data_IF_726400691436
#
_entry.id   IF_726400691436
#
_cell.length_a   1.000
_cell.length_b   1.000
_cell.length_c   1.000
_cell.angle_alpha   90.00
_cell.angle_beta   90.00
_cell.angle_gamma   90.00
#
_symmetry.space_group_name_H-M   'P 1'
#
loop_
_entity.id
_entity.type
_entity.pdbx_description
1 polymer ?
#
# COMPACT_ATOMS: atom_id res chain seq x y z
N UNK A 1 19.09 -18.56 0.20
CA UNK A 1 18.55 -17.51 1.29
C UNK A 1 17.26 -18.37 1.47
N UNK A 2 16.36 -18.84 2.34
CA UNK A 2 15.29 -19.88 2.79
C UNK A 2 14.24 -18.85 2.57
N UNK A 3 13.23 -19.51 1.67
CA UNK A 3 11.86 -19.38 1.11
C UNK A 3 11.06 -19.06 2.45
N UNK A 4 11.18 -20.16 3.55
CA UNK A 4 10.47 -20.58 4.65
C UNK A 4 10.56 -19.27 6.01
N UNK A 5 11.70 -18.98 5.96
CA UNK A 5 11.73 -17.52 7.09
C UNK A 5 10.92 -16.67 6.57
N UNK A 6 10.77 -16.52 4.98
CA UNK A 6 10.49 -15.64 4.76
C UNK A 6 8.53 -15.60 4.79
N UNK A 7 8.41 -16.89 4.56
CA UNK A 7 7.19 -17.16 4.49
C UNK A 7 6.43 -17.19 5.86
N UNK A 8 7.15 -17.70 7.10
CA UNK A 8 7.00 -17.43 8.79
C UNK A 8 6.42 -16.22 9.14
N UNK A 9 8.30 -14.98 8.57
CA UNK A 9 7.87 -12.84 8.50
C UNK A 9 6.81 -12.61 8.24
N UNK A 10 6.07 -13.25 7.01
CA UNK A 10 4.64 -12.96 6.36
C UNK A 10 3.62 -13.57 7.42
N UNK A 11 3.48 -14.73 7.62
CA UNK A 11 2.76 -15.53 8.25
C UNK A 11 2.30 -14.80 9.74
N UNK A 12 3.21 -14.64 10.08
CA UNK A 12 3.37 -14.23 11.94
C UNK A 12 3.02 -12.81 11.96
N UNK A 13 2.61 -12.07 10.87
CA UNK A 13 1.85 -10.92 11.17
C UNK A 13 1.31 -10.15 10.09
N UNK A 14 0.10 -9.79 10.81
CA UNK A 14 -0.75 -8.61 10.16
C UNK A 14 -0.46 -7.38 9.62
N UNK A 15 -0.34 -6.58 8.88
CA UNK A 15 -0.61 -5.19 8.81
C UNK A 15 0.47 -4.55 7.46
N UNK A 16 1.44 -3.85 7.42
CA UNK A 16 2.06 -3.31 6.37
C UNK A 16 3.49 -4.05 6.33
N UNK A 17 3.45 -4.17 5.27
CA UNK A 17 5.01 -4.77 4.82
C UNK A 17 6.08 -3.92 3.71
N UNK A 18 6.75 -3.91 4.18
CA UNK A 18 7.49 -3.45 2.86
C UNK A 18 9.16 -4.41 2.24
N UNK A 19 8.84 -4.99 1.30
CA UNK A 19 9.67 -5.66 0.53
C UNK A 19 10.61 -4.90 -0.05
N UNK A 20 12.00 -4.81 0.12
CA UNK A 20 13.14 -3.95 -0.84
C UNK A 20 14.05 -5.30 -1.41
N UNK A 21 14.08 -5.01 -3.01
CA UNK A 21 14.86 -6.15 -3.53
C UNK A 21 16.00 -5.04 -4.10
N UNK A 22 17.00 -5.56 -4.15
CA UNK A 22 18.95 -4.78 -4.80
C UNK A 22 18.30 -4.96 -6.58
N UNK A 23 17.86 -3.95 -7.66
CA UNK A 23 17.69 -4.77 -8.82
C UNK A 23 19.23 -4.61 -9.36
N UNK A 24 20.15 -4.38 -8.88
CA UNK A 24 21.88 -4.06 -9.98
C UNK A 24 23.04 -4.09 -9.22
N UNK A 25 23.71 -4.37 -9.49
CA UNK A 25 24.95 -4.34 -8.76
C UNK A 25 25.42 -5.47 -7.70
N UNK A 26 26.17 -5.25 -6.87
CA UNK A 26 27.14 -6.28 -6.44
C UNK A 26 26.06 -6.85 -5.06
N UNK A 27 24.94 -6.39 -5.07
CA UNK A 27 24.50 -6.72 -3.36
C UNK A 27 22.67 -6.86 -5.14
N UNK A 28 23.00 -7.40 -6.34
CA UNK A 28 21.53 -7.88 -7.06
C UNK A 28 21.20 -9.30 -6.63
N UNK A 29 20.00 -8.97 -6.24
CA UNK A 29 19.12 -10.13 -5.56
C UNK A 29 18.73 -9.96 -4.54
N UNK A 30 19.49 -9.40 -3.53
CA UNK A 30 19.29 -8.93 -1.96
C UNK A 30 18.02 -8.36 -2.04
N UNK A 31 17.53 -8.89 -0.76
CA UNK A 31 16.06 -8.60 -0.07
C UNK A 31 16.38 -8.55 1.09
N UNK A 32 15.30 -7.42 1.43
CA UNK A 32 14.79 -7.02 3.06
C UNK A 32 13.72 -6.83 3.21
N UNK A 33 12.78 -7.70 4.27
CA UNK A 33 11.37 -7.48 4.75
C UNK A 33 11.31 -7.09 5.38
N UNK A 34 10.67 -5.49 5.57
CA UNK A 34 10.74 -4.72 6.85
C UNK A 34 9.14 -5.30 7.48
N UNK A 35 8.01 -5.05 8.53
CA UNK A 35 7.27 -5.08 9.17
C UNK A 35 7.23 -3.42 9.74
N UNK A 36 6.34 -2.57 9.99
CA UNK A 36 6.09 -1.58 10.76
C UNK A 36 7.61 -0.47 10.68
N UNK A 37 7.97 -0.69 9.47
CA UNK A 37 9.71 -0.04 9.44
C UNK A 37 10.52 -0.95 9.89
N UNK A 38 10.49 -1.93 10.77
CA UNK A 38 11.36 -2.80 11.68
C UNK A 38 11.94 -4.21 10.72
N UNK A 39 13.29 -4.50 10.06
CA UNK A 39 13.74 -5.47 9.43
C UNK A 39 13.34 -6.79 10.31
N UNK A 40 12.16 -7.51 9.82
CA UNK A 40 12.19 -8.71 10.33
C UNK A 40 12.45 -10.17 9.18
N UNK A 41 13.13 -9.86 8.11
CA UNK A 41 14.13 -10.50 7.40
C UNK A 41 14.94 -10.33 6.70
N UNK A 42 15.85 -10.93 6.32
CA UNK A 42 16.67 -12.24 6.64
C UNK A 42 17.21 -12.02 8.16
N UNK A 43 17.13 -13.13 8.80
CA UNK A 43 17.05 -13.08 10.41
C UNK A 43 18.43 -11.93 10.38
N UNK A 44 19.44 -12.29 9.64
CA UNK A 44 21.14 -11.94 10.15
C UNK A 44 20.56 -10.76 8.70
N UNK A 45 21.01 -9.87 9.11
CA UNK A 45 20.67 -8.56 8.20
C UNK A 45 21.99 -7.90 7.77
N UNK A 46 22.22 -8.62 6.25
CA UNK A 46 23.11 -7.57 5.49
C UNK A 46 23.98 -6.46 5.67
N UNK A 47 25.09 -6.36 5.75
CA UNK A 47 25.76 -4.89 6.26
C UNK A 47 24.99 -3.98 5.11
N UNK A 48 24.93 -4.18 3.68
CA UNK A 48 24.25 -3.51 2.65
C UNK A 48 22.77 -2.60 2.95
N UNK A 49 21.92 -3.47 3.85
CA UNK A 49 21.29 -2.80 4.39
C UNK A 49 21.12 -2.10 5.14
N UNK A 50 21.57 -2.05 6.52
CA UNK A 50 22.10 -0.83 7.19
C UNK A 50 22.42 0.50 6.85
N UNK A 51 22.80 0.67 6.07
CA UNK A 51 22.79 1.99 5.11
C UNK A 51 21.71 2.30 4.69
N UNK A 52 21.03 1.68 3.82
CA UNK A 52 19.57 1.76 2.93
C UNK A 52 18.35 1.87 4.31
N UNK A 53 18.46 1.04 5.43
CA UNK A 53 17.13 1.12 6.50
C UNK A 53 16.15 2.89 6.53
N UNK A 54 17.43 3.86 6.90
CA UNK A 54 16.78 5.18 6.86
C UNK A 54 16.17 5.32 6.00
N UNK A 55 16.64 5.07 4.50
CA UNK A 55 15.93 5.31 3.24
C UNK A 55 14.45 4.73 2.89
N UNK A 56 14.51 3.59 3.10
CA UNK A 56 13.69 2.61 3.22
C UNK A 56 12.31 3.02 4.28
N UNK A 57 12.61 2.99 5.38
CA UNK A 57 11.70 3.79 6.47
C UNK A 57 10.80 4.61 6.08
N UNK A 58 11.77 5.80 5.35
CA UNK A 58 10.46 6.82 5.06
C UNK A 58 9.84 6.93 3.26
N UNK A 59 9.80 5.37 2.85
CA UNK A 59 9.04 4.93 1.47
C UNK A 59 7.38 5.21 2.00
N UNK A 60 6.77 5.64 1.32
CA UNK A 60 5.13 5.77 1.36
C UNK A 60 4.93 4.72 0.19
N UNK A 61 4.89 5.03 -0.60
CA UNK A 61 4.28 4.26 -2.30
C UNK A 61 5.36 2.93 -2.71
N UNK A 62 4.94 2.04 -3.34
CA UNK A 62 5.63 0.92 -4.10
C UNK A 62 6.68 1.53 -5.24
N UNK A 63 7.36 1.42 -5.44
CA UNK A 63 8.00 1.75 -6.69
C UNK A 63 9.51 1.83 -6.17
N UNK A 64 10.28 2.55 -7.14
CA UNK A 64 11.86 2.47 -7.54
C UNK A 64 12.53 3.39 -6.71
N UNK A 65 13.49 3.11 -5.51
CA UNK A 65 14.08 4.07 -4.98
C UNK A 65 15.83 3.80 -5.29
N UNK A 66 15.67 5.32 -5.42
CA UNK A 66 17.54 5.39 -5.49
C UNK A 66 18.12 5.66 -3.82
N UNK A 67 19.03 4.82 -3.80
CA UNK A 67 19.97 4.92 -2.60
C UNK A 67 21.21 4.85 -2.64
N UNK A 68 22.33 5.74 -2.31
CA UNK A 68 23.50 5.37 -2.48
C UNK A 68 23.92 4.88 -4.01
N UNK A 69 23.29 4.99 -5.15
CA UNK A 69 23.43 4.92 -6.34
C UNK A 69 23.08 3.75 -6.60
N UNK A 70 22.56 2.76 -6.01
CA UNK A 70 21.56 1.72 -6.03
C UNK A 70 20.23 1.74 -6.61
N UNK A 71 19.81 1.03 -7.44
CA UNK A 71 18.44 0.51 -7.70
C UNK A 71 18.00 -0.12 -7.42
N UNK A 72 16.91 0.13 -6.09
CA UNK A 72 16.38 -0.96 -4.96
C UNK A 72 14.68 -0.87 -5.68
N UNK A 73 14.30 -1.98 -5.93
CA UNK A 73 12.47 -2.20 -6.07
C UNK A 73 11.89 -1.92 -4.87
N UNK A 74 10.80 -1.26 -4.52
CA UNK A 74 10.36 -1.00 -2.82
C UNK A 74 8.95 -1.84 -3.34
N UNK A 75 8.13 -2.18 -2.50
CA UNK A 75 7.04 -2.85 -2.69
C UNK A 75 6.06 -3.07 -1.25
N UNK A 76 5.23 -2.14 -0.96
CA UNK A 76 4.44 -1.84 0.04
C UNK A 76 3.02 -2.96 -0.15
N UNK A 77 2.74 -3.83 0.59
CA UNK A 77 1.66 -4.71 0.88
C UNK A 77 1.37 -4.94 2.31
N UNK A 78 0.06 -5.57 2.10
CA UNK A 78 -0.26 -6.65 3.29
C UNK A 78 -1.20 -5.45 4.34
N UNK A 79 -1.62 -4.54 4.29
CA UNK A 79 -2.05 -2.96 5.35
C UNK A 79 -3.45 -3.16 4.11
N UNK A 80 -4.24 -3.42 5.11
CA UNK A 80 -6.09 -3.09 4.08
C UNK A 80 -5.91 -1.92 4.22
N UNK A 81 -6.66 -1.05 4.04
CA UNK A 81 -7.12 0.39 4.17
C UNK A 81 -8.39 0.68 5.46
N UNK A 82 -8.17 1.48 5.69
CA UNK A 82 -9.14 1.58 7.02
C UNK A 82 -9.28 2.88 7.56
N UNK A 83 -10.98 3.13 7.33
CA UNK A 83 -11.10 4.31 7.59
C UNK A 83 -11.89 4.56 8.70
N UNK A 84 -11.41 5.37 9.72
CA UNK A 84 -11.74 6.23 10.72
C UNK A 84 -12.67 7.30 11.02
N UNK A 85 -14.05 7.38 11.33
CA UNK A 85 -15.03 8.30 11.26
C UNK A 85 -15.21 9.01 12.33
N UNK A 86 -14.51 10.03 12.65
CA UNK A 86 -14.82 10.69 14.08
C UNK A 86 -16.31 11.80 13.78
N UNK A 87 -17.46 11.46 14.71
CA UNK A 87 -18.84 12.10 14.62
C UNK A 87 -19.65 11.43 13.87
N UNK A 88 -20.86 11.14 14.15
CA UNK A 88 -21.76 10.43 14.13
C UNK A 88 -23.62 11.15 13.61
N UNK A 89 -23.32 12.65 12.84
CA UNK A 89 -24.01 13.23 12.40
C UNK A 89 -24.58 12.77 10.87
N UNK A 90 -25.39 13.16 10.59
CA UNK A 90 -25.93 12.72 9.12
C UNK A 90 -24.62 12.82 8.00
N UNK A 91 -23.67 13.28 8.08
CA UNK A 91 -22.36 13.00 6.87
C UNK A 91 -21.96 12.27 7.28
N UNK A 92 -21.48 12.25 8.42
CA UNK A 92 -20.68 10.77 9.08
C UNK A 92 -21.19 9.33 8.41
N UNK A 93 -22.27 9.36 8.80
CA UNK A 93 -23.71 8.32 8.29
C UNK A 93 -23.74 7.99 6.78
N UNK A 94 -23.35 9.10 5.95
CA UNK A 94 -23.54 9.46 4.54
C UNK A 94 -22.38 8.79 4.31
N UNK A 95 -21.27 9.11 4.76
CA UNK A 95 -19.67 8.46 4.37
C UNK A 95 -19.54 7.02 5.01
N UNK A 96 -19.97 6.77 5.95
CA UNK A 96 -20.17 5.18 6.14
C UNK A 96 -20.83 4.26 5.12
N UNK A 97 -22.35 4.54 4.95
CA UNK A 97 -22.87 4.03 3.57
C UNK A 97 -22.33 4.14 2.53
N UNK A 98 -21.64 4.49 1.87
CA UNK A 98 -21.08 5.27 0.42
C UNK A 98 -19.58 4.19 0.82
N UNK A 99 -18.99 4.50 2.25
CA UNK A 99 -17.42 3.28 2.41
C UNK A 99 -17.96 2.00 1.84
N UNK A 100 -18.92 1.64 2.39
CA UNK A 100 -18.85 0.14 2.63
C UNK A 100 -19.49 0.10 1.08
N UNK A 101 -20.08 0.54 0.53
CA UNK A 101 -20.32 0.00 -1.21
C UNK A 101 -19.05 0.08 -1.83
N UNK A 102 -18.32 0.70 -1.45
CA UNK A 102 -16.62 1.00 -1.84
C UNK A 102 -15.90 -0.46 -1.53
N UNK A 103 -16.67 -0.94 -0.46
CA UNK A 103 -15.67 -2.57 0.39
C UNK A 103 -14.66 -2.09 1.49
N UNK A 104 -14.71 -0.77 2.12
CA UNK A 104 -13.80 0.11 2.96
C UNK A 104 -13.86 -0.68 4.52
N UNK A 105 -13.51 -1.37 4.80
CA UNK A 105 -13.46 -1.46 6.66
C UNK A 105 -13.93 0.03 6.94
N UNK A 106 -14.76 -0.17 8.14
CA UNK A 106 -15.12 1.51 9.18
C UNK A 106 -15.05 1.13 10.10
N UNK A 107 -14.52 1.83 11.29
CA UNK A 107 -14.54 1.99 12.14
C UNK A 107 -15.39 3.49 12.86
N UNK A 108 -16.83 4.00 13.25
CA UNK A 108 -17.07 5.21 13.55
C UNK A 108 -16.73 5.08 14.96
N UNK A 109 -16.63 6.55 15.29
CA UNK A 109 -16.15 6.97 16.89
C UNK A 109 -16.69 7.98 16.99
N UNK A 110 -18.18 8.41 18.01
CA UNK A 110 -19.14 8.52 17.83
C UNK A 110 -19.51 8.87 19.53
N UNK A 111 -19.59 10.18 20.49
CA UNK A 111 -19.73 10.53 22.07
C UNK A 111 -21.27 10.60 22.68
N UNK A 112 -22.06 10.28 21.57
CA UNK A 112 -23.26 10.36 21.83
C UNK A 112 -24.16 8.88 21.06
N UNK A 113 -24.83 7.96 22.43
CA UNK A 113 -25.22 6.71 22.03
C UNK A 113 -25.95 6.86 20.92
N UNK A 114 -27.00 7.73 20.64
CA UNK A 114 -27.87 7.57 19.77
C UNK A 114 -27.87 7.90 17.89
N UNK A 115 -26.22 8.76 17.88
CA UNK A 115 -25.92 9.18 16.73
C UNK A 115 -24.49 7.77 16.34
N UNK A 116 -24.18 7.01 17.77
CA UNK A 116 -23.25 5.99 17.78
C UNK A 116 -24.53 4.90 17.11
N UNK A 117 -25.68 4.48 17.42
CA UNK A 117 -26.87 3.71 16.45
C UNK A 117 -26.84 4.26 15.74
N UNK A 118 -26.73 5.58 14.95
CA UNK A 118 -27.03 5.67 13.74
C UNK A 118 -25.88 5.06 12.71
N UNK A 119 -24.78 5.05 13.10
CA UNK A 119 -23.57 4.34 12.83
C UNK A 119 -23.65 3.21 12.58
N UNK A 120 -23.94 2.63 13.54
CA UNK A 120 -24.41 1.01 13.20
C UNK A 120 -25.38 0.91 12.33
N UNK A 121 -26.89 1.48 12.12
CA UNK A 121 -27.65 1.25 11.44
C UNK A 121 -26.85 1.53 9.23
N UNK A 122 -26.38 1.97 9.82
CA UNK A 122 -25.04 2.71 8.50
C UNK A 122 -24.23 1.83 7.81
N UNK A 123 -24.06 1.13 8.18
CA UNK A 123 -23.19 -0.37 8.38
C UNK A 123 -21.55 -0.25 8.78
N UNK A 124 -21.14 0.34 9.52
CA UNK A 124 -20.03 0.77 10.33
C UNK A 124 -19.84 -0.62 11.04
N UNK A 125 -18.39 -1.29 10.85
CA UNK A 125 -17.66 -2.58 11.02
C UNK A 125 -17.28 -2.28 12.39
N UNK A 126 -17.04 -1.26 12.81
CA UNK A 126 -16.67 -1.09 14.20
C UNK A 126 -16.92 0.48 14.72
N UNK A 127 -18.04 0.64 16.07
CA UNK A 127 -18.21 1.45 16.65
C UNK A 127 -17.74 1.62 17.99
N UNK A 128 -17.26 2.47 18.60
CA UNK A 128 -16.53 3.00 19.57
C UNK A 128 -18.01 4.10 20.43
N UNK A 129 -18.70 4.24 21.02
CA UNK A 129 -19.62 5.22 21.95
C UNK A 129 -18.75 5.73 22.96
N UNK A 130 -17.47 6.59 22.73
CA UNK A 130 -16.71 6.82 23.83
C UNK A 130 -16.18 8.42 23.40
N UNK A 131 -16.20 9.12 24.19
CA UNK A 131 -15.29 10.46 24.13
C UNK A 131 -13.94 10.51 23.32
N UNK A 132 -13.90 11.43 22.12
CA UNK A 132 -13.04 11.19 21.02
C UNK A 132 -11.60 10.36 21.51
N UNK A 133 -10.95 11.22 22.37
CA UNK A 133 -9.99 11.26 23.16
C UNK A 133 -9.49 9.77 23.06
N UNK A 134 -10.48 9.00 24.01
CA UNK A 134 -10.57 7.84 24.63
C UNK A 134 -10.66 6.61 23.44
N UNK A 135 -11.60 6.95 22.87
CA UNK A 135 -11.95 5.98 21.48
C UNK A 135 -10.65 6.37 20.65
N UNK A 136 -9.89 7.50 20.10
CA UNK A 136 -8.54 7.44 19.17
C UNK A 136 -7.38 6.79 20.12
N UNK A 137 -7.90 7.17 20.98
CA UNK A 137 -6.26 6.44 22.00
C UNK A 137 -6.32 4.62 21.60
N UNK A 138 -7.23 3.82 21.75
CA UNK A 138 -7.62 2.44 21.03
C UNK A 138 -7.67 2.38 19.86
N UNK A 139 -7.54 3.59 18.49
CA UNK A 139 -7.44 3.56 17.07
C UNK A 139 -5.24 3.81 17.17
N UNK A 140 -4.83 2.78 17.01
CA UNK A 140 -3.25 3.10 16.45
C UNK A 140 -3.04 3.52 15.44
N UNK A 141 -3.53 3.91 14.57
CA UNK A 141 -3.66 5.01 13.18
C UNK A 141 -2.71 3.31 12.60
N UNK A 142 -2.31 4.30 11.17
CA UNK A 142 -1.19 2.95 9.91
C UNK A 142 -1.20 3.33 8.60
N UNK A 143 -0.20 3.35 8.55
CA UNK A 143 -0.09 4.05 7.14
C UNK A 143 -1.20 3.55 5.87
N UNK A 144 -2.06 2.88 6.50
CA UNK A 144 -3.41 2.29 5.37
C UNK A 144 -4.32 2.52 6.14
N UNK A 145 -4.31 4.09 7.41
CA UNK A 145 -5.49 4.55 8.05
C UNK A 145 -5.90 5.97 7.75
N UNK A 146 -7.02 6.08 7.31
CA UNK A 146 -7.71 7.33 7.05
C UNK A 146 -8.93 7.71 7.81
N UNK A 147 -8.29 8.83 8.31
CA UNK A 147 -9.31 9.52 9.42
C UNK A 147 -9.98 10.50 8.99
N UNK A 148 -11.33 10.55 9.00
CA UNK A 148 -12.36 11.88 8.74
C UNK A 148 -13.40 12.45 9.84
N UNK A 149 -12.79 14.21 10.33
CA UNK A 149 -13.40 14.59 10.99
C UNK A 149 -14.40 15.14 11.00
N UNK A 150 -15.66 14.58 11.07
CA UNK A 150 -17.12 15.37 10.96
C UNK A 150 -18.19 15.74 12.26
N UNK A 151 -17.17 16.01 13.18
CA UNK A 151 -17.93 16.27 14.08
C UNK A 151 -18.58 17.30 14.32
N UNK A 152 -19.72 17.76 15.61
CA UNK A 152 -20.44 18.70 15.88
C UNK A 152 -19.86 20.12 16.25
N UNK A 153 -18.88 20.16 16.62
CA UNK A 153 -18.61 21.36 17.34
C UNK A 153 -16.97 21.39 17.06
N UNK A 154 -16.07 22.71 17.22
CA UNK A 154 -15.06 23.10 16.95
C UNK A 154 -14.07 22.50 17.94
N UNK A 155 -14.71 22.61 19.44
CA UNK A 155 -13.67 21.73 20.69
C UNK A 155 -13.09 20.46 20.07
N UNK A 156 -14.52 19.58 19.52
CA UNK A 156 -14.26 18.13 19.50
C UNK A 156 -13.31 17.97 17.98
N UNK A 157 -13.26 18.71 17.19
CA UNK A 157 -12.55 18.68 15.92
C UNK A 157 -10.93 18.88 16.77
N UNK A 158 -10.98 20.01 17.50
CA UNK A 158 -9.17 19.53 18.17
C UNK A 158 -9.00 18.87 18.94
N UNK A 159 -10.04 17.96 19.90
CA UNK A 159 -9.58 17.29 20.22
C UNK A 159 -8.99 15.71 19.46
N UNK A 160 -9.90 15.63 18.48
CA UNK A 160 -9.41 14.46 17.26
C UNK A 160 -8.59 14.80 16.69
N UNK A 161 -7.99 16.01 16.35
CA UNK A 161 -7.26 15.97 15.36
C UNK A 161 -5.73 15.90 16.48
N UNK A 162 -5.48 16.91 17.66
CA UNK A 162 -4.61 16.74 18.49
C UNK A 162 -4.31 15.13 18.52
N UNK A 163 -4.85 14.10 19.05
CA UNK A 163 -4.71 12.59 19.04
C UNK A 163 -4.33 12.26 18.02
N UNK A 164 -5.27 12.80 16.80
CA UNK A 164 -5.04 11.72 14.88
C UNK A 164 -2.97 11.67 14.32
N UNK A 165 -3.00 13.61 14.74
CA UNK A 165 -1.96 14.04 14.10
C UNK A 165 -0.29 13.49 14.96
N UNK A 166 -0.76 12.92 15.78
CA UNK A 166 0.35 12.33 16.86
C UNK A 166 0.62 11.03 16.12
N UNK A 167 -0.47 10.15 15.16
CA UNK A 167 -0.20 8.92 14.65
C UNK A 167 0.05 8.64 13.59
N UNK A 168 0.46 7.87 12.78
CA UNK A 168 0.67 7.61 11.24
C UNK A 168 -0.83 7.37 10.73
N UNK A 169 -0.80 7.58 9.51
CA UNK A 169 -1.98 7.92 9.07
C UNK A 169 -1.77 7.95 7.33
N UNK A 170 -2.43 7.46 6.70
CA UNK A 170 -2.48 7.44 5.02
C UNK A 170 -3.09 9.17 4.89
N UNK A 171 -4.23 9.33 5.45
CA UNK A 171 -5.01 10.84 5.30
C UNK A 171 -5.76 11.54 6.38
N UNK A 172 -5.75 12.65 6.73
CA UNK A 172 -6.09 13.32 7.77
C UNK A 172 -7.11 14.27 7.22
N UNK A 173 -8.86 14.08 7.03
CA UNK A 173 -9.45 15.23 7.07
C UNK A 173 -10.16 15.87 7.69
N UNK A 174 -10.79 16.84 7.91
CA UNK A 174 -11.18 17.62 8.86
C UNK A 174 -12.29 18.56 7.92
N UNK A 175 -14.23 18.48 8.32
CA UNK A 175 -14.86 19.42 7.58
C UNK A 175 -15.15 20.59 8.39
N UNK A 176 -15.52 21.26 7.25
CA UNK A 176 -15.27 22.68 7.90
C UNK A 176 -15.05 24.02 6.60
N UNK A 177 -15.57 24.99 7.10
CA UNK A 177 -15.23 26.05 6.25
C UNK A 177 -13.64 26.60 6.04
N UNK A 178 -13.38 26.96 4.73
CA UNK A 178 -12.20 27.52 4.71
C UNK A 178 -11.65 28.35 6.00
N UNK A 179 -12.48 29.32 6.57
CA UNK A 179 -12.36 30.23 7.79
C UNK A 179 -12.06 29.26 8.90
N UNK A 180 -12.51 28.38 9.43
CA UNK A 180 -12.82 27.12 10.44
C UNK A 180 -11.21 26.83 10.38
N UNK A 181 -11.25 26.28 8.94
CA UNK A 181 -9.51 25.61 8.69
C UNK A 181 -8.76 26.35 9.02
N UNK A 182 -8.64 27.40 8.62
CA UNK A 182 -7.51 28.53 9.12
C UNK A 182 -6.93 28.65 10.49
N UNK A 183 -8.66 28.42 11.17
CA UNK A 183 -8.33 28.58 12.93
C UNK A 183 -7.95 27.32 13.20
N UNK A 184 -8.50 26.08 12.74
CA UNK A 184 -7.72 25.09 13.15
C UNK A 184 -5.90 24.97 13.27
N UNK A 185 -6.12 25.45 12.35
CA UNK A 185 -4.40 25.43 11.61
C UNK A 185 -3.35 26.20 12.64
N UNK A 186 -4.20 27.50 13.35
CA UNK A 186 -3.47 28.42 13.76
C UNK A 186 -3.43 27.70 15.23
N UNK A 187 -4.42 26.75 15.74
CA UNK A 187 -4.31 26.21 17.13
C UNK A 187 -3.42 25.26 17.25
N UNK A 188 -3.79 24.35 16.48
CA UNK A 188 -2.74 23.59 16.21
C UNK A 188 -1.45 23.56 16.41
N UNK A 189 -0.83 24.51 15.53
CA UNK A 189 0.40 24.81 15.80
C UNK A 189 0.70 25.61 17.31
N UNK A 190 -0.21 26.09 17.83
CA UNK A 190 0.20 26.76 19.48
C UNK A 190 -0.22 25.57 19.94
N UNK A 191 -0.55 24.40 19.84
CA UNK A 191 -0.70 23.36 20.42
C UNK A 191 1.03 22.54 20.81
N UNK A 192 1.75 22.99 19.24
CA UNK A 192 3.05 22.72 19.31
C UNK A 192 3.13 21.13 18.53
N UNK A 193 2.16 20.78 17.44
CA UNK A 193 1.84 20.04 16.82
C UNK A 193 3.09 20.22 15.25
N UNK A 194 3.51 19.11 15.07
CA UNK A 194 4.65 19.68 13.72
C UNK A 194 3.82 20.16 12.67
N UNK A 195 4.70 20.77 12.45
CA UNK A 195 3.68 21.60 11.27
C UNK A 195 3.50 21.40 10.13
N UNK A 196 4.36 19.86 9.42
CA UNK A 196 4.53 19.25 8.29
C UNK A 196 3.10 18.13 8.37
N UNK A 197 2.57 17.96 9.76
CA UNK A 197 1.57 17.31 9.84
C UNK A 197 0.18 18.22 10.11
N UNK A 198 0.06 19.23 10.06
CA UNK A 198 -0.86 20.59 10.25
C UNK A 198 -0.57 20.78 8.46
N UNK A 199 0.15 20.95 8.01
CA UNK A 199 0.10 21.36 6.68
C UNK A 199 -0.11 20.07 5.56
N UNK A 200 -0.18 19.07 6.10
CA UNK A 200 -0.40 17.72 5.48
C UNK A 200 -2.19 17.83 6.09
N UNK A 201 -2.90 18.39 6.59
CA UNK A 201 -4.37 17.92 7.01
C UNK A 201 -4.86 18.45 5.86
N UNK A 202 -5.67 17.68 5.10
CA UNK A 202 -7.14 18.42 4.49
C UNK A 202 -8.14 18.97 4.56
N UNK A 203 -8.23 20.34 4.97
CA UNK A 203 -9.06 21.11 5.36
C UNK A 203 -9.59 22.33 4.66
N UNK A 204 -10.82 22.63 3.88
CA UNK A 204 -11.97 21.60 4.29
C UNK A 204 -11.38 20.20 3.19
N UNK A 205 -12.58 19.04 4.34
CA UNK A 205 -12.12 17.81 3.33
C UNK A 205 -12.58 17.64 2.47
N UNK A 206 -12.67 17.05 1.41
CA UNK A 206 -13.34 16.63 -0.15
C UNK A 206 -12.94 17.25 -1.24
N UNK A 207 -12.79 16.39 -2.04
CA UNK A 207 -12.73 17.45 -3.30
C UNK A 207 -13.63 18.27 -3.51
N UNK A 208 -13.54 19.50 -4.16
CA UNK A 208 -14.37 20.85 -4.58
C UNK A 208 -15.38 20.80 -5.88
N UNK A 209 -16.52 20.33 -5.43
CA UNK A 209 -17.37 19.66 -6.46
C UNK A 209 -18.84 20.68 -6.22
N UNK A 210 -18.83 21.33 -5.40
CA UNK A 210 -19.45 21.82 -5.03
C UNK A 210 -21.38 21.25 -4.04
N UNK A 211 -20.98 20.48 -3.54
CA UNK A 211 -21.62 19.68 -2.78
C UNK A 211 -22.78 20.29 -1.86
N UNK A 212 -23.67 20.11 -1.29
CA UNK A 212 -24.60 20.77 -0.72
C UNK A 212 -25.05 19.87 0.51
N UNK A 213 -25.74 18.36 -0.32
CA UNK A 213 -26.34 17.50 1.08
C UNK A 213 -25.27 16.88 1.59
N UNK A 214 -25.80 16.03 2.81
CA UNK A 214 -25.30 15.58 3.32
C UNK A 214 -24.50 13.95 2.76
N UNK A 215 -24.65 13.55 1.88
CA UNK A 215 -24.59 12.65 0.64
C UNK A 215 -23.49 13.20 -0.60
N UNK A 216 -24.02 14.07 -1.25
CA UNK A 216 -23.07 14.95 -2.22
C UNK A 216 -21.88 15.03 -1.22
N UNK A 217 -21.80 15.57 0.14
CA UNK A 217 -20.53 16.10 1.11
C UNK A 217 -19.61 14.53 0.93
N UNK A 218 -20.17 13.23 1.48
CA UNK A 218 -20.08 12.11 1.76
C UNK A 218 -19.23 11.51 0.16
N UNK A 219 -19.63 11.86 -1.20
CA UNK A 219 -19.18 11.57 -2.19
C UNK A 219 -18.01 12.09 -2.28
N UNK A 220 -17.65 13.68 -2.33
CA UNK A 220 -16.63 14.32 -2.36
C UNK A 220 -15.46 14.00 -1.80
N UNK A 221 -15.55 13.78 0.07
CA UNK A 221 -14.79 12.80 1.02
C UNK A 221 -14.06 11.87 0.46
N UNK A 222 -15.15 10.75 -0.05
CA UNK A 222 -14.51 9.43 -0.31
C UNK A 222 -14.11 9.43 -1.76
N UNK A 223 -14.47 10.48 -2.46
CA UNK A 223 -13.52 10.82 -3.84
C UNK A 223 -12.40 11.03 -3.80
N UNK A 224 -11.91 12.01 -2.68
CA UNK A 224 -10.83 12.44 -2.41
C UNK A 224 -9.82 11.30 -1.68
N UNK A 225 -10.34 10.84 -0.71
CA UNK A 225 -10.12 9.33 -0.41
C UNK A 225 -9.38 8.57 -1.28
N UNK A 226 -10.51 7.99 -2.59
CA UNK A 226 -9.62 7.08 -3.56
C UNK A 226 -8.89 7.82 -3.75
N UNK A 227 -9.05 9.09 -4.79
CA UNK A 227 -7.39 9.48 -5.17
C UNK A 227 -6.38 9.45 -4.46
N UNK A 228 -6.43 9.89 -2.72
CA UNK A 228 -5.30 9.84 -2.45
C UNK A 228 -4.64 8.12 -1.97
N UNK A 229 -5.48 7.22 -2.22
CA UNK A 229 -5.18 6.16 -1.80
C UNK A 229 -5.05 5.11 -2.65
N UNK A 230 -5.19 5.27 -4.47
CA UNK A 230 -5.14 5.03 -5.62
C UNK A 230 -3.86 6.10 -5.74
N UNK A 231 -2.70 7.02 -5.42
CA UNK A 231 -2.01 7.65 -5.58
C UNK A 231 -0.38 6.92 -5.14
N UNK A 232 -0.96 6.13 -3.99
CA UNK A 232 -0.23 5.28 -3.41
C UNK A 232 -0.07 3.88 -4.09
N UNK A 233 1.05 4.44 -4.78
CA UNK A 233 1.45 2.87 -5.67
C UNK A 233 1.56 1.14 -4.51
N UNK A 234 0.32 0.98 -4.06
CA UNK A 234 0.38 -0.38 -3.49
C UNK A 234 0.75 -1.66 -4.38
N UNK A 235 1.38 -2.81 -4.07
CA UNK A 235 1.47 -3.56 -4.87
C UNK A 235 0.62 -5.32 -4.02
N UNK A 236 -0.16 -6.08 -5.30
CA UNK A 236 -0.87 -7.30 -4.33
C UNK A 236 -0.08 -7.95 -3.32
N UNK A 237 1.69 -7.40 -3.70
CA UNK A 237 2.22 -8.64 -3.06
C UNK A 237 2.27 -9.57 -3.17
N UNK A 238 1.96 -11.23 -2.92
CA UNK A 238 1.89 -12.48 -2.73
C UNK A 238 0.70 -12.87 -2.94
N UNK A 239 0.32 -13.61 -3.95
CA UNK A 239 -1.50 -13.74 -4.12
C UNK A 239 -1.27 -15.37 -3.23
N UNK A 240 -2.47 -15.64 -2.44
CA UNK A 240 -2.71 -17.14 -2.05
C UNK A 240 -2.03 -18.17 -2.17
N UNK A 241 -2.58 -17.99 -4.01
CA UNK A 241 -1.79 -19.48 -4.59
C UNK A 241 -0.43 -19.06 -5.18
N UNK A 242 0.43 -18.03 -5.07
CA UNK A 242 1.77 -17.67 -5.23
C UNK A 242 2.32 -18.29 -3.86
N UNK A 243 1.85 -17.93 -2.64
CA UNK A 243 2.46 -18.40 -1.62
C UNK A 243 2.36 -20.19 -1.39
N UNK A 244 1.22 -20.15 -1.47
CA UNK A 244 1.17 -21.75 -1.63
C UNK A 244 1.58 -22.72 -2.61
N UNK A 245 2.17 -21.53 -3.71
CA UNK A 245 3.54 -22.54 -4.79
C UNK A 245 4.67 -22.43 -4.29
N UNK A 246 5.03 -21.37 -3.65
CA UNK A 246 6.50 -21.17 -3.41
C UNK A 246 6.57 -22.05 -1.64
N UNK A 247 5.43 -22.03 -0.89
CA UNK A 247 5.02 -23.35 0.56
C UNK A 247 5.66 -24.95 0.44
N UNK A 248 4.67 -25.04 -0.84
CA UNK A 248 5.01 -26.35 -1.29
C UNK A 248 6.68 -26.63 -2.34
N UNK A 249 7.83 -25.62 -2.72
CA UNK A 249 8.37 -25.67 -3.74
C UNK A 249 9.49 -26.97 -2.85
N UNK A 250 9.50 -27.66 -4.00
CA UNK A 250 11.00 -28.97 -3.47
C UNK A 250 11.60 -28.93 -4.81
N UNK A 251 11.81 -28.14 -5.44
CA UNK A 251 13.08 -27.91 -6.78
C UNK A 251 13.46 -26.04 -6.99
N UNK A 252 14.36 -26.17 -7.48
CA UNK A 252 14.32 -24.31 -7.57
C UNK A 252 13.51 -24.17 -8.63
N UNK A 253 12.84 -22.69 -8.07
CA UNK A 253 11.87 -22.13 -9.06
C UNK A 253 12.32 -20.87 -9.75
N UNK A 254 11.61 -20.06 -10.66
CA UNK A 254 12.38 -18.92 -10.40
C UNK A 254 11.00 -17.73 -10.43
N UNK A 255 11.19 -16.49 -9.63
CA UNK A 255 10.08 -15.81 -9.23
C UNK A 255 10.64 -14.58 -10.33
N UNK A 256 9.65 -13.84 -10.93
CA UNK A 256 9.88 -12.87 -12.13
C UNK A 256 8.32 -11.96 -11.93
N UNK A 257 8.99 -10.74 -11.43
CA UNK A 257 8.66 -9.36 -10.39
C UNK A 257 8.66 -8.43 -11.71
N UNK A 258 7.14 -7.82 -11.71
CA UNK A 258 7.49 -6.42 -12.68
C UNK A 258 7.83 -5.15 -11.49
N UNK A 259 8.99 -4.54 -12.43
CA UNK A 259 9.79 -3.60 -11.17
C UNK A 259 9.73 -2.56 -11.84
N UNK A 260 9.51 -2.20 -13.28
CA UNK A 260 8.95 -0.88 -14.29
C UNK A 260 8.04 -1.09 -15.36
N UNK A 261 7.60 0.06 -15.36
CA UNK A 261 6.64 -0.06 -16.70
C UNK A 261 6.27 1.35 -17.49
N UNK A 262 6.65 1.40 -18.48
CA UNK A 262 6.08 3.12 -19.12
C UNK A 262 5.00 2.31 -19.95
N UNK A 263 4.21 3.40 -20.30
CA UNK A 263 3.12 3.14 -21.14
C UNK A 263 1.86 2.33 -20.37
N UNK A 264 1.27 1.95 -21.65
CA UNK A 264 -0.21 1.04 -21.38
C UNK A 264 0.35 -0.58 -21.47
N UNK A 265 0.47 -1.12 -20.13
CA UNK A 265 0.96 -2.29 -19.68
C UNK A 265 -0.28 -3.37 -19.23
N UNK A 266 -0.62 -4.22 -19.36
CA UNK A 266 -1.67 -5.42 -18.88
C UNK A 266 -1.44 -5.04 -17.16
N UNK A 267 -0.52 -5.24 -16.63
CA UNK A 267 -0.57 -5.91 -15.40
C UNK A 267 0.64 -4.61 -14.62
N UNK A 268 0.27 -4.09 -13.34
CA UNK A 268 1.04 -3.03 -12.53
C UNK A 268 2.45 -3.62 -12.16
N UNK A 269 3.15 -2.77 -11.62
CA UNK A 269 4.59 -2.98 -11.18
C UNK A 269 3.95 -3.67 -9.87
N UNK A 270 5.04 -4.85 -9.27
CA UNK A 270 4.69 -5.82 -7.88
C UNK A 270 4.33 -7.03 -8.84
N UNK A 271 3.13 -7.17 -9.64
CA UNK A 271 3.00 -8.16 -10.10
C UNK A 271 3.90 -9.45 -10.78
N UNK A 272 3.88 -10.76 -9.80
CA UNK A 272 4.87 -11.68 -10.06
C UNK A 272 4.00 -12.95 -10.46
N UNK A 273 5.13 -13.45 -11.10
CA UNK A 273 4.80 -15.03 -11.88
C UNK A 273 6.06 -16.04 -11.03
N UNK A 274 5.59 -17.45 -10.48
CA UNK A 274 6.41 -18.27 -10.10
C UNK A 274 6.46 -19.03 -11.50
N UNK A 275 8.16 -19.62 -12.30
CA UNK A 275 7.85 -20.63 -12.98
C UNK A 275 8.63 -21.71 -12.50
N UNK A 276 7.76 -22.64 -12.40
CA UNK A 276 8.55 -23.69 -11.84
C UNK A 276 9.35 -24.86 -12.85
N UNK A 277 10.07 -25.62 -12.79
CA UNK A 277 11.22 -26.46 -13.55
C UNK A 277 10.62 -27.40 -14.40
N UNK A 278 9.21 -27.68 -14.46
CA UNK A 278 8.24 -28.47 -15.23
C UNK A 278 7.66 -27.20 -16.23
N UNK A 279 8.38 -26.00 -16.27
CA UNK A 279 7.80 -25.04 -17.13
C UNK A 279 6.41 -24.52 -16.79
N UNK A 280 5.66 -25.51 -16.16
CA UNK A 280 4.58 -24.47 -15.30
C UNK A 280 4.89 -23.08 -14.44
N UNK A 281 3.83 -22.24 -14.38
CA UNK A 281 3.64 -20.88 -14.21
C UNK A 281 2.29 -21.06 -13.20
N UNK A 282 2.68 -20.35 -11.86
CA UNK A 282 1.48 -19.57 -10.99
C UNK A 282 1.84 -18.20 -10.96
N UNK A 283 0.52 -17.39 -11.08
CA UNK A 283 0.43 -16.17 -11.33
C UNK A 283 0.93 -15.19 -12.71
N UNK A 284 0.99 -14.55 -12.57
CA UNK A 284 0.95 -13.61 -14.29
C UNK A 284 2.15 -11.98 -14.29
N UNK A 285 2.55 -11.97 -15.49
CA UNK A 285 3.13 -10.44 -15.88
C UNK A 285 2.79 -9.91 -16.85
N UNK A 286 1.10 -10.38 -17.10
CA UNK A 286 0.71 -9.67 -18.31
C UNK A 286 -0.01 -10.42 -19.76
N UNK A 287 0.42 -11.76 -19.37
CA UNK A 287 -0.10 -12.67 -20.19
C UNK A 287 0.67 -12.59 -21.93
N UNK A 288 0.14 -13.16 -22.96
CA UNK A 288 0.81 -13.05 -24.17
C UNK A 288 2.55 -13.60 -24.24
N UNK A 289 2.86 -12.65 -25.59
CA UNK A 289 4.23 -12.68 -25.87
C UNK A 289 5.58 -12.40 -24.23
N UNK A 290 5.41 -11.40 -23.69
CA UNK A 290 5.37 -10.90 -22.21
C UNK A 290 5.67 -12.40 -20.98
N UNK A 291 5.02 -12.92 -21.33
CA UNK A 291 4.79 -13.71 -20.11
C UNK A 291 5.83 -15.12 -20.92
N UNK A 292 5.65 -15.69 -22.17
CA UNK A 292 6.51 -16.12 -22.89
C UNK A 292 7.44 -16.14 -23.20
N UNK A 293 8.33 -14.44 -22.98
CA UNK A 293 9.67 -14.25 -23.19
C UNK A 293 10.33 -14.31 -21.53
N UNK A 294 9.20 -14.11 -20.37
CA UNK A 294 9.65 -13.92 -19.47
C UNK A 294 10.07 -15.64 -18.90
N UNK A 295 8.92 -16.55 -19.20
CA UNK A 295 9.55 -17.92 -19.20
C UNK A 295 10.27 -18.78 -19.70
N UNK A 296 10.62 -18.36 -20.58
CA UNK A 296 12.04 -18.57 -21.55
C UNK A 296 13.51 -17.83 -21.13
N UNK A 297 13.70 -16.65 -20.18
CA UNK A 297 14.53 -16.22 -19.33
C UNK A 297 14.56 -16.76 -17.85
N UNK A 298 13.22 -17.49 -17.72
CA UNK A 298 12.84 -18.29 -15.97
C UNK A 298 14.06 -19.41 -16.61
N UNK A 299 13.83 -19.86 -17.68
CA UNK A 299 14.23 -21.35 -17.53
C UNK A 299 15.71 -21.47 -17.89
N UNK A 300 16.40 -20.45 -18.67
CA UNK A 300 17.48 -19.86 -18.65
C UNK A 300 18.51 -20.07 -17.47
N UNK A 301 17.33 -19.10 -16.49
CA UNK A 301 18.11 -19.40 -15.00
C UNK A 301 18.06 -20.56 -14.02
N UNK A 302 17.26 -21.25 -14.48
CA UNK A 302 17.66 -22.49 -13.88
C UNK A 302 18.37 -23.63 -14.63
N UNK A 303 18.81 -23.57 -15.68
CA UNK A 303 19.95 -24.13 -15.56
C UNK A 303 21.23 -24.29 -15.12
N UNK A 304 22.02 -25.25 -14.99
CA UNK A 304 23.14 -25.32 -13.97
C UNK A 304 24.06 -24.49 -14.50
N UNK A 305 24.76 -23.49 -13.40
CA UNK A 305 25.89 -22.78 -13.64
C UNK A 305 25.33 -21.05 -13.88
N UNK A 306 23.88 -21.43 -14.00
CA UNK A 306 23.10 -19.77 -14.30
C UNK A 306 23.42 -19.05 -13.47
N UNK A 307 23.01 -17.38 -13.59
CA UNK A 307 23.27 -16.28 -12.57
C UNK A 307 22.23 -16.29 -11.53
N UNK A 308 22.11 -15.99 -10.76
CA UNK A 308 21.06 -15.98 -9.17
C UNK A 308 20.05 -15.67 -9.58
N UNK A 309 19.91 -14.37 -10.38
CA UNK A 309 18.77 -13.32 -10.78
C UNK A 309 19.52 -12.86 -12.08
N UNK A 310 18.53 -12.18 -12.97
CA UNK A 310 18.26 -11.25 -13.62
C UNK A 310 17.24 -10.17 -13.99
N UNK A 311 17.48 -8.61 -14.26
CA UNK A 311 16.95 -7.78 -14.39
C UNK A 311 17.21 -8.01 -15.95
N UNK A 312 15.73 -7.90 -16.44
CA UNK A 312 15.08 -8.10 -17.95
C UNK A 312 14.43 -6.52 -18.20
N UNK A 313 14.75 -6.25 -19.69
CA UNK A 313 13.61 -4.68 -19.84
C UNK A 313 12.88 -5.97 -21.34
N UNK A 314 11.53 -5.46 -21.78
CA UNK A 314 10.79 -6.03 -22.74
C UNK A 314 10.33 -4.86 -23.01
N UNK A 315 10.25 -4.43 -24.64
CA UNK A 315 9.65 -3.57 -25.62
C UNK A 315 8.83 -3.66 -26.16
N UNK A 316 7.52 -3.43 -27.07
CA UNK A 316 7.03 -4.05 -27.61
C UNK A 316 6.78 -3.69 -29.38
N UNK A 317 7.99 -2.64 -28.94
CA UNK A 317 8.37 -2.09 -30.35
C UNK A 317 9.95 -3.49 -30.65
N UNK A 318 9.33 -4.55 -31.94
CA UNK A 318 9.80 -4.73 -32.46
C UNK A 318 9.23 -6.61 -32.91
N UNK A 319 7.96 -6.65 -32.79
CA UNK A 319 7.92 -8.32 -32.99
C UNK A 319 6.96 -8.10 -34.31
N UNK A 320 7.55 -8.49 -34.70
CA UNK A 320 7.16 -8.45 -36.58
C UNK A 320 5.56 -8.80 -36.91
N UNK A 321 5.04 -9.86 -35.67
CA UNK A 321 3.79 -10.97 -36.24
C UNK A 321 2.78 -10.18 -35.27
N UNK A 322 3.26 -9.19 -34.01
CA UNK A 322 1.88 -8.25 -33.38
C UNK A 322 0.68 -7.38 -33.45
N UNK A 323 -0.04 -7.81 -34.63
CA UNK A 323 -0.56 -6.84 -35.40
C UNK A 323 -1.95 -6.41 -34.23
N UNK A 324 -2.04 -7.54 -33.61
CA UNK A 324 -2.94 -7.73 -32.20
C UNK A 324 -3.08 -7.26 -30.81
N UNK A 325 -1.03 -6.68 -30.90
CA UNK A 325 -0.73 -6.48 -29.54
C UNK A 325 -0.29 -5.15 -29.37
N UNK A 326 -0.08 -4.57 -30.60
CA UNK A 326 0.56 -3.04 -31.34
C UNK A 326 -0.66 -1.98 -30.93
N UNK A 327 -1.27 -1.78 -29.84
CA UNK A 327 -2.40 -0.72 -29.61
C UNK A 327 -1.92 -0.90 -28.57
N UNK A 328 -0.58 -0.64 -27.62
CA UNK A 328 -0.39 -0.23 -26.08
C UNK A 328 1.11 0.16 -26.33
N UNK A 329 1.99 0.24 -27.27
CA UNK A 329 3.05 1.14 -26.98
C UNK A 329 4.10 0.85 -25.68
N UNK A 330 3.93 0.13 -24.83
CA UNK A 330 4.31 -0.52 -23.46
C UNK A 330 5.64 -0.67 -23.58
N UNK A 331 6.17 -0.82 -22.76
CA UNK A 331 7.71 -1.42 -21.91
C UNK A 331 7.67 -2.03 -20.29
N UNK A 332 8.14 -2.86 -20.79
CA UNK A 332 8.43 -3.36 -18.44
C UNK A 332 9.43 -3.76 -18.36
N UNK A 333 10.16 -3.48 -17.26
CA UNK A 333 10.85 -4.59 -16.30
C UNK A 333 10.63 -5.45 -15.93
N UNK A 334 11.36 -6.43 -16.34
CA UNK A 334 11.26 -7.86 -15.22
C UNK A 334 12.45 -7.98 -14.10
N UNK A 335 12.27 -8.09 -12.86
CA UNK A 335 13.43 -9.16 -12.49
C UNK A 335 12.89 -10.04 -11.79
N UNK A 336 13.55 -11.03 -12.58
CA UNK A 336 14.12 -12.53 -12.15
C UNK A 336 14.77 -13.32 -11.20
N UNK A 337 14.27 -13.94 -10.33
CA UNK A 337 15.03 -14.56 -9.20
C UNK A 337 14.96 -15.79 -9.07
N UNK A 338 16.29 -16.72 -9.29
CA UNK A 338 15.89 -18.07 -9.19
C UNK A 338 16.04 -18.31 -7.46
N UNK A 339 14.96 -18.85 -6.84
CA UNK A 339 14.62 -19.99 -5.71
C UNK A 339 14.96 -20.85 -5.31
N UNK A 340 15.74 -21.06 -4.26
CA UNK A 340 16.40 -22.33 -3.65
C UNK A 340 15.04 -22.90 -3.07
N UNK A 341 14.77 -24.68 -2.99
CA UNK A 341 14.10 -24.96 -2.25
C UNK A 341 14.93 -24.99 -0.73
N UNK A 342 14.08 -24.78 0.73
CA UNK A 342 14.78 -25.11 1.81
C UNK A 342 15.18 -26.88 2.25
N UNK A 343 15.92 -26.95 2.44
CA UNK A 343 16.36 -28.40 2.35
C UNK A 343 15.95 -29.06 3.96
#
# INVERSE_FOLDING_TARGET
MGNRSFFNALHDREGDFLLATVLEGPAQGERVLLWNTAPVWPEELPAFWGEHLPALAAVTSSGILKSAGQRIFVERFGAAPQLVICGGGHVGAAVVRLAKLLGLPVTALEDRPEFAEEQRQAGADAVLCLPFAEGLAQIPGGQETYFVVVTRAHSCDIACLRSILQKPAAYVGMMGSRKRAALVHTQLAELGLPQERIDALHAPIGLSIGAKTAQEIALSILAEIVSVKNSRQQTEGFSPALLAALEQQTAPAVLATIVGRHGSTPREEGSKMLVLPDGSAVGSVGGGIMEYRTQQLARELLEPGAAPCRLAAFTTEGASDAAAIAACGGSMEVFLQRLEPEG
#
